data_IF_743221931123
#
_entry.id   IF_743221931123
#
_cell.length_a   1.000
_cell.length_b   1.000
_cell.length_c   1.000
_cell.angle_alpha   90.00
_cell.angle_beta   90.00
_cell.angle_gamma   90.00
#
_symmetry.space_group_name_H-M   'P 1'
#
loop_
_entity.id
_entity.type
_entity.pdbx_description
1 polymer ?
#
# COMPACT_ATOMS: atom_id res chain seq x y z
N UNK A 1 -10.46 6.79 -13.69
CA UNK A 1 -9.40 7.61 -12.71
C UNK A 1 -7.63 8.06 -12.80
N UNK A 2 -7.88 8.85 -12.36
CA UNK A 2 -6.03 9.14 -12.53
C UNK A 2 -5.10 8.14 -11.65
N UNK A 3 -3.97 7.38 -12.62
CA UNK A 3 -3.00 6.49 -11.98
C UNK A 3 -1.94 7.63 -11.44
N UNK A 4 -1.89 7.12 -9.76
CA UNK A 4 -0.56 7.84 -9.52
C UNK A 4 0.50 6.57 -8.86
N UNK A 5 1.37 6.59 -9.24
CA UNK A 5 2.27 5.51 -9.14
C UNK A 5 3.93 5.88 -8.81
N UNK A 6 4.64 5.31 -8.15
CA UNK A 6 5.92 5.60 -7.46
C UNK A 6 6.59 4.44 -6.93
N UNK A 7 7.81 4.38 -6.35
CA UNK A 7 8.45 2.98 -6.07
C UNK A 7 8.64 3.12 -4.49
N UNK A 8 8.37 1.53 -3.63
CA UNK A 8 8.72 1.69 -2.81
C UNK A 8 9.84 1.31 -2.55
N UNK A 9 10.89 1.35 -3.31
CA UNK A 9 12.43 0.61 -3.25
C UNK A 9 12.59 -0.87 -2.16
N UNK A 10 13.68 -0.67 -1.85
CA UNK A 10 14.11 -2.05 -1.68
C UNK A 10 13.49 -2.49 0.01
N UNK A 11 12.80 -3.76 0.15
CA UNK A 11 12.33 -4.18 1.52
C UNK A 11 13.17 -5.40 1.76
N UNK A 12 13.74 -5.49 2.05
CA UNK A 12 14.91 -7.10 2.51
C UNK A 12 13.70 -7.96 2.95
N UNK A 13 14.51 -9.15 2.56
CA UNK A 13 13.97 -10.60 2.82
C UNK A 13 13.49 -10.67 4.54
N UNK A 14 12.36 -10.79 4.96
CA UNK A 14 11.82 -10.95 6.12
C UNK A 14 11.51 -9.86 6.87
N UNK A 15 11.97 -8.81 6.18
CA UNK A 15 11.50 -7.09 6.71
C UNK A 15 9.74 -6.89 6.81
N UNK A 16 9.57 -5.95 7.19
CA UNK A 16 8.43 -5.03 7.08
C UNK A 16 8.37 -3.61 7.20
N UNK A 17 7.92 -3.00 6.09
CA UNK A 17 8.43 -1.48 5.49
C UNK A 17 6.72 -0.66 6.24
N UNK A 18 6.41 0.09 7.36
CA UNK A 18 5.64 0.20 7.49
C UNK A 18 4.86 1.71 6.48
N UNK A 19 4.20 1.73 5.47
CA UNK A 19 4.10 3.30 5.32
C UNK A 19 3.15 4.25 5.60
N UNK A 20 3.36 5.20 6.21
CA UNK A 20 2.08 6.28 6.47
C UNK A 20 1.14 6.98 5.21
N UNK A 21 0.48 7.57 5.66
CA UNK A 21 -0.34 8.15 4.08
C UNK A 21 0.33 9.51 3.78
N UNK A 22 1.51 9.95 4.70
CA UNK A 22 2.09 11.04 4.57
C UNK A 22 3.51 10.46 3.28
N UNK A 23 3.91 9.69 3.62
CA UNK A 23 5.26 8.48 2.92
C UNK A 23 4.48 8.35 1.38
N UNK A 24 3.54 7.24 1.39
CA UNK A 24 2.39 7.25 0.39
C UNK A 24 2.60 8.50 -0.68
N UNK A 25 1.80 9.45 0.23
CA UNK A 25 1.28 10.83 -0.37
C UNK A 25 2.90 11.62 -1.45
N UNK A 26 4.18 11.15 -0.63
CA UNK A 26 5.37 11.75 -1.65
C UNK A 26 5.76 10.56 -2.39
N UNK A 27 5.75 9.35 -2.29
CA UNK A 27 5.84 8.07 -2.98
C UNK A 27 5.48 8.62 -4.68
N UNK A 28 3.73 8.70 -4.41
CA UNK A 28 3.29 8.92 -5.02
C UNK A 28 3.02 10.19 -5.94
N UNK A 29 3.55 11.18 -5.17
CA UNK A 29 3.64 12.86 -6.04
C UNK A 29 2.29 12.89 -5.51
N UNK A 30 1.45 12.72 -5.12
CA UNK A 30 -0.05 13.28 -4.69
C UNK A 30 -1.01 13.22 -3.11
N UNK A 31 -1.89 14.19 -3.21
CA UNK A 31 -2.30 13.91 -2.11
C UNK A 31 -3.99 14.23 -2.62
N UNK A 32 -4.68 12.73 -2.15
CA UNK A 32 -6.27 12.73 -2.71
C UNK A 32 -7.02 13.09 -1.49
N UNK A 33 -7.34 14.14 -2.11
CA UNK A 33 -8.25 15.13 -1.40
C UNK A 33 -9.76 14.71 -1.51
N UNK A 34 -10.20 14.22 -1.29
CA UNK A 34 -12.45 13.76 -1.54
C UNK A 34 -12.54 12.42 -2.78
N UNK A 35 -11.43 11.85 -2.79
CA UNK A 35 -11.21 10.75 -3.47
C UNK A 35 -11.26 9.46 -2.77
N UNK A 36 -11.80 8.67 -3.13
CA UNK A 36 -11.29 7.40 -3.09
C UNK A 36 -9.93 6.82 -3.46
N UNK A 37 -9.33 5.69 -2.85
CA UNK A 37 -8.04 5.68 -3.11
C UNK A 37 -8.30 3.80 -3.11
N UNK A 38 -7.71 3.26 -4.50
CA UNK A 38 -6.99 1.50 -4.72
C UNK A 38 -5.73 1.99 -5.24
N UNK A 39 -5.63 0.96 -3.97
CA UNK A 39 -3.80 0.42 -4.40
C UNK A 39 -3.70 -0.83 -4.63
N UNK A 40 -2.87 -0.69 -5.87
CA UNK A 40 -2.15 -1.68 -6.75
C UNK A 40 -0.59 -2.24 -6.06
N UNK A 41 -0.32 -3.49 -5.41
CA UNK A 41 1.54 -2.99 -5.36
C UNK A 41 1.83 -4.54 -6.10
N UNK A 42 3.02 -4.36 -6.59
CA UNK A 42 3.65 -5.52 -7.14
C UNK A 42 5.29 -5.59 -7.26
N UNK A 43 5.84 -6.86 -6.90
CA UNK A 43 7.21 -6.88 -6.59
C UNK A 43 7.74 -8.35 -7.19
N UNK A 44 8.80 -7.95 -7.89
CA UNK A 44 9.63 -9.39 -8.59
C UNK A 44 9.67 -10.79 -7.64
N UNK A 45 9.58 -10.62 -6.18
CA UNK A 45 9.29 -11.81 -5.33
C UNK A 45 8.11 -11.92 -4.73
N UNK A 46 7.81 -12.76 -3.93
CA UNK A 46 6.57 -13.10 -3.57
C UNK A 46 6.26 -11.87 -2.06
N UNK A 47 5.41 -11.14 -1.53
CA UNK A 47 5.16 -10.49 -0.50
C UNK A 47 4.11 -10.60 0.22
N UNK A 48 3.54 -10.44 0.96
CA UNK A 48 2.38 -9.92 2.04
C UNK A 48 1.77 -8.60 1.95
N UNK A 49 0.93 -7.66 2.00
CA UNK A 49 0.43 -6.57 1.96
C UNK A 49 -0.46 -6.69 3.38
N UNK A 50 -0.60 -5.66 4.23
CA UNK A 50 -1.69 -5.26 5.27
C UNK A 50 -2.05 -3.49 4.96
N UNK A 51 -3.29 -3.56 4.69
CA UNK A 51 -3.69 -2.17 4.74
C UNK A 51 -4.50 -1.79 5.88
N UNK A 52 -4.30 -0.88 6.55
CA UNK A 52 -4.79 -0.66 8.45
C UNK A 52 -5.47 0.35 7.83
N UNK A 53 -6.86 0.57 8.03
CA UNK A 53 -7.58 1.75 7.86
C UNK A 53 -8.85 2.14 9.12
N UNK A 54 -8.08 3.83 9.11
CA UNK A 54 -8.57 3.76 10.72
C UNK A 54 -10.19 4.63 10.60
N UNK A 55 -11.47 3.68 10.48
CA UNK A 55 -12.69 4.41 10.30
C UNK A 55 -13.19 5.18 11.59
N UNK A 56 -13.68 6.84 10.53
CA UNK A 56 -14.11 7.64 11.63
C UNK A 56 -15.22 7.51 12.61
N UNK A 57 -15.58 7.32 13.46
CA UNK A 57 -16.59 7.20 14.88
C UNK A 57 -16.25 6.40 15.61
N UNK A 58 -15.28 5.39 15.83
CA UNK A 58 -15.02 4.70 16.74
C UNK A 58 -13.96 4.02 17.22
N UNK A 59 -12.71 4.39 16.32
CA UNK A 59 -11.46 4.00 16.32
C UNK A 59 -11.34 2.41 15.68
N UNK A 60 -12.45 1.64 14.65
CA UNK A 60 -11.84 0.66 14.71
C UNK A 60 -10.82 0.24 13.66
N UNK A 61 -10.15 -0.64 13.41
CA UNK A 61 -9.34 -1.08 12.59
C UNK A 61 -9.30 -1.77 11.81
N UNK A 62 -9.36 -1.72 10.33
CA UNK A 62 -10.29 -2.48 9.43
C UNK A 62 -8.82 -3.26 8.60
N UNK A 63 -8.60 -4.36 8.75
CA UNK A 63 -7.52 -5.16 7.96
C UNK A 63 -7.83 -5.44 6.39
N UNK A 64 -7.49 -4.46 5.45
CA UNK A 64 -7.31 -5.35 4.25
C UNK A 64 -5.83 -6.24 3.58
N UNK A 65 -5.88 -7.46 3.68
CA UNK A 65 -4.56 -8.02 3.66
C UNK A 65 -4.81 -8.17 2.38
N UNK A 66 -3.88 -8.80 1.76
CA UNK A 66 -3.96 -8.71 -0.02
C UNK A 66 -2.13 -9.72 -0.04
N UNK A 67 -2.06 -10.60 -0.73
CA UNK A 67 -1.14 -11.33 -1.01
C UNK A 67 -0.34 -11.64 -2.74
N UNK A 68 0.61 -11.28 -3.04
CA UNK A 68 0.79 -11.30 -4.77
C UNK A 68 2.28 -12.77 -4.38
N UNK A 69 1.98 -13.77 -5.32
CA UNK A 69 2.84 -14.42 -5.71
C UNK A 69 3.48 -14.19 -7.14
N UNK A 70 4.78 -14.68 -7.65
CA UNK A 70 5.13 -14.31 -8.70
C UNK A 70 4.97 -15.80 -9.41
N UNK A 71 4.01 -15.29 -10.51
CA UNK A 71 3.92 -16.94 -11.04
C UNK A 71 5.04 -16.66 -12.67
N UNK A 72 5.83 -17.32 -12.45
CA UNK A 72 6.75 -17.83 -13.12
C UNK A 72 5.99 -19.10 -13.78
N UNK A 73 6.22 -18.85 -15.22
CA UNK A 73 6.34 -20.13 -16.42
C UNK A 73 7.41 -20.81 -15.90
#
# INVERSE_FOLDING_TARGET
GTLYSGRLGFVGRNHTRHLQTEELSRIIGYRWKGAGMTCEVSADNPFSVQILTRTGGGGALVNNSAGGSFGGN
#
